data_IF_319655446226
#
_entry.id   IF_319655446226
#
_cell.length_a   1.000
_cell.length_b   1.000
_cell.length_c   1.000
_cell.angle_alpha   90.00
_cell.angle_beta   90.00
_cell.angle_gamma   90.00
#
_symmetry.space_group_name_H-M   'P 1'
#
loop_
_entity.id
_entity.type
_entity.pdbx_description
1 polymer ?
#
# COMPACT_ATOMS: atom_id res chain seq x y z
N UNK A 1 -15.07 2.86 23.62
CA UNK A 1 -13.72 2.67 23.11
C UNK A 1 -13.74 3.27 21.63
N UNK A 2 -12.97 4.36 21.43
CA UNK A 2 -12.57 5.23 20.03
C UNK A 2 -12.42 4.14 19.16
N UNK A 3 -12.64 4.29 17.71
CA UNK A 3 -12.28 3.13 16.56
C UNK A 3 -11.05 3.68 16.48
N UNK A 4 -10.59 4.25 16.57
CA UNK A 4 -8.54 4.97 16.23
C UNK A 4 -8.15 3.73 17.03
N UNK A 5 -8.35 3.84 18.75
CA UNK A 5 -7.85 3.26 19.54
C UNK A 5 -7.81 1.81 19.32
N UNK A 6 -8.99 1.06 19.04
CA UNK A 6 -9.24 -0.67 19.08
C UNK A 6 -8.33 -0.70 17.43
N UNK A 7 -8.26 -0.01 16.46
CA UNK A 7 -7.20 -0.46 15.40
C UNK A 7 -6.01 -0.16 16.19
N UNK A 8 -5.12 1.06 16.55
CA UNK A 8 -3.86 0.56 16.93
C UNK A 8 -3.85 -0.54 17.89
N UNK A 9 -4.27 -1.11 18.65
CA UNK A 9 -4.52 -2.23 19.52
C UNK A 9 -4.53 -3.69 18.40
N UNK A 10 -5.10 -3.47 17.47
CA UNK A 10 -5.52 -4.81 16.48
C UNK A 10 -3.65 -4.50 15.83
N UNK A 11 -3.41 -3.87 15.15
CA UNK A 11 -1.93 -3.49 14.50
C UNK A 11 -1.05 -4.41 15.93
N UNK A 12 -0.92 -3.55 17.30
CA UNK A 12 0.01 -3.96 18.55
C UNK A 12 -0.49 -5.35 18.06
N UNK A 13 -1.08 -5.80 18.61
CA UNK A 13 -1.15 -7.62 17.88
C UNK A 13 -1.07 -8.43 17.25
N UNK A 14 -0.82 -7.52 16.39
CA UNK A 14 -0.29 -8.23 14.81
C UNK A 14 1.27 -8.22 14.89
N UNK A 15 1.90 -6.98 15.58
CA UNK A 15 3.20 -7.10 15.22
C UNK A 15 3.96 -7.89 16.46
N UNK A 16 2.79 -8.97 17.29
CA UNK A 16 3.29 -10.41 17.86
C UNK A 16 3.59 -11.39 17.15
N UNK A 17 3.06 -11.22 16.10
CA UNK A 17 3.45 -12.84 15.00
C UNK A 17 5.06 -12.75 14.07
N UNK A 18 5.28 -13.88 14.16
CA UNK A 18 6.09 -13.91 13.22
C UNK A 18 6.26 -13.21 12.67
N UNK A 19 7.18 -12.44 12.24
CA UNK A 19 7.61 -11.24 11.19
C UNK A 19 7.48 -12.01 10.07
N UNK A 20 7.19 -11.79 8.59
CA UNK A 20 7.13 -12.01 7.28
C UNK A 20 6.49 -13.22 7.35
N UNK A 21 5.42 -13.51 8.47
CA UNK A 21 4.56 -14.83 7.66
C UNK A 21 3.17 -14.53 6.49
N UNK A 22 2.45 -12.69 7.30
CA UNK A 22 0.82 -12.65 6.84
C UNK A 22 1.60 -12.11 5.38
N UNK A 23 2.23 -11.19 5.43
CA UNK A 23 2.83 -9.94 4.10
C UNK A 23 4.03 -10.45 3.48
N UNK A 24 4.76 -11.29 3.89
CA UNK A 24 6.21 -11.36 2.71
C UNK A 24 5.96 -12.51 1.42
N UNK A 25 6.55 -10.91 0.84
CA UNK A 25 6.31 -11.71 -0.93
C UNK A 25 6.75 -13.39 -1.28
N UNK A 26 7.97 -13.76 -0.12
CA UNK A 26 7.97 -15.60 -0.02
C UNK A 26 6.74 -16.30 0.54
N UNK A 27 5.52 -15.77 0.74
CA UNK A 27 4.15 -16.66 1.31
C UNK A 27 3.62 -16.46 -0.39
N UNK A 28 3.29 -17.71 -1.42
CA UNK A 28 3.05 -17.70 -2.67
C UNK A 28 1.77 -16.90 -2.79
N UNK A 29 0.49 -17.56 -1.35
CA UNK A 29 -0.83 -17.17 -1.44
C UNK A 29 -0.72 -15.67 -1.01
N UNK A 30 0.23 -15.00 -0.50
CA UNK A 30 0.57 -13.36 -0.63
C UNK A 30 1.10 -13.00 -1.47
N UNK A 31 1.82 -13.15 -2.43
CA UNK A 31 2.58 -12.67 -3.40
C UNK A 31 1.58 -13.20 -4.93
N UNK A 32 0.40 -14.50 -4.03
CA UNK A 32 -0.47 -14.38 -6.04
C UNK A 32 -1.50 -12.87 -5.66
N UNK A 33 -1.73 -12.62 -4.29
CA UNK A 33 -2.88 -11.67 -3.66
C UNK A 33 -2.49 -10.31 -4.65
N UNK A 34 -0.84 -10.15 -4.39
CA UNK A 34 -0.68 -8.79 -4.85
C UNK A 34 -0.51 -8.60 -6.10
N UNK A 35 0.06 -9.42 -7.09
CA UNK A 35 0.47 -9.50 -8.50
C UNK A 35 -0.71 -9.24 -8.88
N UNK A 36 -2.21 -9.91 -8.54
CA UNK A 36 -3.63 -10.06 -9.13
C UNK A 36 -3.76 -8.70 -8.94
N UNK A 37 -3.44 -8.44 -7.80
CA UNK A 37 -4.56 -7.11 -7.04
C UNK A 37 -3.51 -5.87 -8.25
N UNK A 38 -1.98 -5.83 -8.45
CA UNK A 38 -1.16 -5.18 -9.24
C UNK A 38 -2.27 -4.93 -10.74
N UNK A 39 -2.42 -6.17 -11.41
CA UNK A 39 -2.83 -6.25 -12.49
C UNK A 39 -4.48 -5.83 -12.99
N UNK A 40 -5.11 -6.28 -11.52
CA UNK A 40 -6.67 -5.58 -11.80
C UNK A 40 -6.41 -4.02 -11.56
N UNK A 41 -5.91 -3.49 -11.32
CA UNK A 41 -5.77 -1.92 -10.55
C UNK A 41 -5.24 -1.03 -11.77
N UNK A 42 -4.18 -2.07 -12.72
CA UNK A 42 -4.12 -1.59 -14.27
C UNK A 42 -4.93 -1.68 -15.28
N UNK A 43 -5.55 -2.60 -15.05
CA UNK A 43 -6.36 -2.98 -16.13
C UNK A 43 -8.17 -1.79 -15.88
N UNK A 44 -7.66 -1.30 -14.67
CA UNK A 44 -9.16 -0.98 -14.06
C UNK A 44 -9.05 0.48 -14.94
N UNK A 45 -7.83 0.98 -14.37
CA UNK A 45 -7.02 2.39 -14.81
C UNK A 45 -7.13 2.60 -16.11
N UNK A 46 -6.41 1.41 -16.81
CA UNK A 46 -6.35 1.55 -18.68
C UNK A 46 -7.88 1.86 -19.10
N UNK A 47 -8.90 0.80 -18.86
CA UNK A 47 -10.82 1.13 -18.86
C UNK A 47 -11.08 2.39 -18.50
N UNK A 48 -10.79 2.84 -17.62
CA UNK A 48 -10.87 4.23 -16.98
C UNK A 48 -10.48 5.72 -17.95
N UNK A 49 -9.67 5.26 -18.92
CA UNK A 49 -8.60 5.98 -20.07
C UNK A 49 -7.14 6.47 -19.92
N UNK A 50 -7.38 6.17 -18.17
CA UNK A 50 -5.64 6.20 -17.71
C UNK A 50 -4.73 5.77 -18.71
N UNK A 51 -3.64 6.55 -19.40
CA UNK A 51 -2.20 5.66 -20.78
C UNK A 51 -0.93 6.04 -19.82
N UNK A 52 -1.35 6.97 -18.82
CA UNK A 52 0.19 7.21 -17.80
C UNK A 52 0.09 8.12 -16.55
N UNK A 53 0.74 7.39 -15.90
CA UNK A 53 0.61 8.13 -13.97
C UNK A 53 1.49 9.69 -14.16
N UNK A 54 2.35 9.78 -15.03
CA UNK A 54 3.43 11.13 -14.53
C UNK A 54 3.05 11.92 -14.37
N UNK A 55 1.67 12.96 -15.00
CA UNK A 55 1.11 14.21 -14.34
C UNK A 55 0.25 13.78 -12.87
N UNK A 56 -0.23 12.67 -12.60
CA UNK A 56 -1.33 12.01 -11.58
C UNK A 56 -0.74 12.45 -10.82
N UNK A 57 -1.91 13.35 -9.68
CA UNK A 57 -1.09 13.57 -8.51
C UNK A 57 -2.45 12.36 -7.43
N UNK A 58 -1.44 11.21 -6.65
CA UNK A 58 -2.00 10.00 -6.20
C UNK A 58 -2.31 9.94 -4.77
N UNK A 59 -2.97 9.99 -4.43
CA UNK A 59 -3.42 9.98 -2.46
C UNK A 59 -3.35 8.91 -1.93
N UNK A 60 -2.72 7.79 -1.74
CA UNK A 60 -2.65 6.89 -0.66
C UNK A 60 -3.54 6.63 0.75
N UNK A 61 -4.73 6.21 0.91
CA UNK A 61 -5.25 6.71 2.19
C UNK A 61 -4.96 5.12 2.72
N UNK A 62 -4.30 4.78 3.97
CA UNK A 62 -4.01 4.06 4.71
C UNK A 62 -2.82 3.24 3.90
N UNK A 63 -1.22 3.94 3.81
CA UNK A 63 -0.37 3.69 2.95
C UNK A 63 0.45 2.52 3.31
N UNK A 64 0.38 2.33 4.88
CA UNK A 64 1.18 1.53 5.45
C UNK A 64 2.64 1.67 5.55
N UNK A 65 3.38 0.93 4.76
CA UNK A 65 4.68 1.09 4.59
C UNK A 65 4.80 1.39 3.15
N UNK A 66 3.95 2.18 2.44
CA UNK A 66 4.02 1.97 0.94
C UNK A 66 4.10 1.59 0.25
N UNK A 67 3.41 0.15 -0.03
CA UNK A 67 3.23 -0.62 -0.99
C UNK A 67 2.68 -0.56 -2.33
N UNK A 68 1.87 0.31 -2.40
CA UNK A 68 1.14 0.83 -3.24
C UNK A 68 2.01 2.14 -4.11
N UNK A 69 2.54 3.18 -3.05
CA UNK A 69 3.78 3.65 -3.95
C UNK A 69 4.78 3.67 -4.56
N UNK A 70 5.25 2.53 -3.96
CA UNK A 70 6.43 2.00 -4.40
C UNK A 70 5.67 1.48 -6.08
N UNK A 71 4.86 0.73 -6.24
CA UNK A 71 3.98 0.26 -6.80
C UNK A 71 4.10 1.52 -8.46
N UNK A 72 3.17 2.30 -7.96
CA UNK A 72 3.13 3.47 -8.49
C UNK A 72 4.20 3.96 -9.43
N UNK A 73 5.29 4.20 -8.63
CA UNK A 73 6.55 4.87 -9.09
C UNK A 73 7.38 3.93 -10.38
N UNK A 74 6.61 2.71 -9.65
CA UNK A 74 7.87 1.31 -10.88
C UNK A 74 6.82 1.63 -12.29
N UNK A 75 5.26 1.58 -11.80
CA UNK A 75 4.58 2.40 -12.99
C UNK A 75 4.56 3.64 -14.11
N UNK A 76 4.90 4.29 -13.60
CA UNK A 76 5.58 6.17 -14.31
C UNK A 76 5.11 6.94 -13.63
N UNK A 77 4.21 6.51 -12.26
CA UNK A 77 4.26 7.83 -11.35
C UNK A 77 5.11 8.88 -10.95
N UNK A 78 5.23 9.91 -11.16
CA UNK A 78 6.14 10.66 -10.12
C UNK A 78 6.20 10.61 -8.94
N UNK A 79 7.62 10.68 -8.61
CA UNK A 79 7.45 10.38 -6.55
C UNK A 79 7.27 11.59 -6.22
N UNK A 80 7.55 13.11 -6.60
CA UNK A 80 6.86 14.17 -6.02
C UNK A 80 5.38 14.57 -6.22
N UNK A 81 4.32 13.56 -7.12
CA UNK A 81 3.08 13.91 -7.21
C UNK A 81 2.23 12.57 -5.93
N UNK A 82 2.86 11.95 -5.55
CA UNK A 82 2.80 10.43 -4.19
C UNK A 82 2.39 11.25 -3.00
N UNK A 83 1.41 10.72 -2.82
CA UNK A 83 1.06 11.52 -0.99
C UNK A 83 0.17 9.73 -0.35
N UNK A 84 0.82 9.90 0.96
CA UNK A 84 0.70 8.69 1.49
C UNK A 84 0.62 8.95 2.93
N UNK A 85 -0.86 8.29 3.37
CA UNK A 85 -1.56 8.63 4.73
C UNK A 85 -1.79 8.27 5.50
N UNK A 86 -1.75 7.52 6.83
CA UNK A 86 -1.98 6.40 7.22
C UNK A 86 -2.13 6.70 8.92
N UNK A 87 -2.95 6.01 9.76
CA UNK A 87 -3.07 6.35 11.45
C UNK A 87 -1.96 5.78 12.26
N UNK A 88 -0.85 4.69 11.59
CA UNK A 88 0.02 4.15 12.42
C UNK A 88 1.51 5.11 12.26
N UNK A 89 2.01 5.73 12.97
CA UNK A 89 3.02 6.45 13.02
C UNK A 89 4.27 5.45 12.29
N UNK A 90 4.69 4.56 13.07
CA UNK A 90 5.56 3.24 12.82
C UNK A 90 5.26 3.24 11.18
N UNK A 91 4.49 2.74 10.69
CA UNK A 91 4.20 2.55 9.35
C UNK A 91 4.56 3.59 8.27
N UNK A 92 4.29 4.61 8.85
CA UNK A 92 4.44 5.95 8.06
C UNK A 92 6.19 6.19 8.05
N UNK A 93 6.53 5.82 9.08
CA UNK A 93 8.06 5.95 9.42
C UNK A 93 8.86 5.10 7.88
N UNK A 94 8.28 4.22 8.16
CA UNK A 94 8.71 2.85 7.66
C UNK A 94 8.42 2.76 6.11
N UNK A 95 7.89 3.81 5.30
CA UNK A 95 7.35 3.91 4.11
C UNK A 95 8.19 5.46 3.45
N UNK A 96 9.39 5.96 4.22
CA UNK A 96 10.07 7.13 3.64
C UNK A 96 11.41 6.30 3.38
#
# INVERSE_FOLDING_TARGET
>A
MEETEAIRQRYERRKQLPENTRYSYFNKGNLFIVQEKQRKLLDLLHRQGFRSLKEMKILEVGCGNGGWLRDFVQWGAHSENLYGIDLLKDRIEEAK
#
